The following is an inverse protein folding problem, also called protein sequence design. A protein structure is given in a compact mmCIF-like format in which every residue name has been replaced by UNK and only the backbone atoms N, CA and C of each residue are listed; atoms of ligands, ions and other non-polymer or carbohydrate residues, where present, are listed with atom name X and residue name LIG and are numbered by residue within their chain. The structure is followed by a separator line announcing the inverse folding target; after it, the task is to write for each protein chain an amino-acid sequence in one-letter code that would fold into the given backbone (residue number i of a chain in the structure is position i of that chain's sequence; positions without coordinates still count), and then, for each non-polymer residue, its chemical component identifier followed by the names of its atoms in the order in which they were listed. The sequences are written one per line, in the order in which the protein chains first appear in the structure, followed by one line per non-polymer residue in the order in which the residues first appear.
data_IF_407494631221
#
_entry.id   IF_407494631221
#
_cell.length_a   1.000
_cell.length_b   1.000
_cell.length_c   1.000
_cell.angle_alpha   90.00
_cell.angle_beta   90.00
_cell.angle_gamma   90.00
#
_symmetry.space_group_name_H-M   'P 1'
#
loop_
_entity.id
_entity.type
_entity.pdbx_description
1 polymer ?
#
# COMPACT_ATOMS: atom_id res chain seq x y z
N UNK A 1 -9.15 8.70 -57.97
CA UNK A 1 -9.22 9.40 -57.55
C UNK A 1 -10.82 9.04 -56.21
N UNK A 2 -10.46 9.76 -54.95
CA UNK A 2 -10.95 9.22 -53.66
C UNK A 2 -10.71 8.17 -52.84
N UNK A 3 -10.21 8.25 -51.89
CA UNK A 3 -10.52 8.93 -50.12
C UNK A 3 -10.79 8.04 -49.79
N UNK A 4 -10.71 7.56 -48.84
CA UNK A 4 -11.48 7.10 -47.68
C UNK A 4 -10.40 6.06 -46.41
N UNK A 5 -10.22 6.78 -45.36
CA UNK A 5 -9.69 6.36 -44.33
C UNK A 5 -10.60 6.06 -43.79
N UNK A 6 -10.10 4.94 -42.50
CA UNK A 6 -10.88 4.43 -42.02
C UNK A 6 -9.72 4.09 -40.53
N UNK A 7 -9.92 5.20 -39.89
CA UNK A 7 -10.13 4.27 -38.26
C UNK A 7 -9.16 3.28 -37.39
N UNK A 8 -7.87 3.13 -37.48
CA UNK A 8 -7.60 2.36 -36.09
C UNK A 8 -8.91 2.83 -34.76
N UNK A 9 -9.52 2.21 -34.99
CA UNK A 9 -9.98 3.20 -33.24
C UNK A 9 -9.51 2.29 -32.05
N UNK A 10 -8.60 2.84 -31.90
CA UNK A 10 -8.17 2.34 -30.37
C UNK A 10 -9.65 1.62 -29.66
N UNK A 11 -9.04 0.45 -29.52
CA UNK A 11 -9.78 -0.39 -28.29
C UNK A 11 -9.36 -0.10 -27.24
N UNK A 12 -9.48 1.21 -26.57
CA UNK A 12 -9.69 1.57 -24.99
C UNK A 12 -10.57 0.67 -24.62
N UNK A 13 -9.80 0.01 -24.07
CA UNK A 13 -10.38 -1.50 -23.25
C UNK A 13 -10.71 -0.58 -21.62
N UNK A 14 -12.09 -0.30 -21.51
CA UNK A 14 -12.17 0.14 -19.95
C UNK A 14 -11.32 -0.90 -18.83
N UNK A 15 -10.53 -0.21 -18.44
CA UNK A 15 -9.64 -1.93 -17.48
C UNK A 15 -10.85 -2.29 -16.51
N UNK A 16 -11.00 -3.69 -16.57
CA UNK A 16 -11.94 -3.82 -15.60
C UNK A 16 -11.00 -5.19 -15.14
N UNK A 17 -10.32 -3.86 -14.20
CA UNK A 17 -9.41 -4.97 -13.06
C UNK A 17 -9.74 -3.99 -11.79
N UNK A 18 -10.28 -5.23 -10.93
CA UNK A 18 -10.39 -5.00 -9.45
C UNK A 18 -9.31 -4.77 -8.71
N UNK A 19 -9.03 -2.81 -8.96
CA UNK A 19 -7.26 -3.23 -8.16
C UNK A 19 -7.07 -3.14 -6.50
N UNK A 20 -6.05 -3.69 -6.86
CA UNK A 20 -5.66 -4.38 -5.32
C UNK A 20 -4.79 -3.51 -4.09
N UNK A 21 -5.30 -2.76 -3.17
CA UNK A 21 -3.47 -2.20 -2.49
C UNK A 21 -3.60 -2.99 -1.04
N UNK A 22 -2.45 -2.80 -1.26
CA UNK A 22 -1.84 -3.61 -0.05
C UNK A 22 -1.11 -2.56 1.01
N UNK A 23 -1.09 -2.40 2.15
CA UNK A 23 -0.73 -1.42 2.85
C UNK A 23 -0.07 -2.01 4.32
N UNK A 24 1.20 -1.81 4.49
CA UNK A 24 2.12 -2.44 5.25
C UNK A 24 2.87 -1.65 6.20
N UNK A 25 2.70 -1.66 7.13
CA UNK A 25 3.48 -0.61 8.41
C UNK A 25 4.61 -1.16 9.63
N UNK A 26 4.76 -2.69 8.77
CA UNK A 26 6.16 -2.81 9.20
C UNK A 26 5.69 -4.09 10.43
N UNK A 27 6.72 -4.26 11.06
CA UNK A 27 6.77 -5.80 12.01
C UNK A 27 6.84 -5.15 13.52
N UNK A 28 7.46 -4.40 13.61
CA UNK A 28 7.90 -3.69 15.25
C UNK A 28 7.00 -2.23 15.56
N UNK A 29 6.94 -1.13 14.87
CA UNK A 29 5.95 -0.04 15.22
C UNK A 29 4.52 -0.07 14.27
N UNK A 30 3.92 0.26 15.20
CA UNK A 30 2.16 0.55 14.42
C UNK A 30 2.44 1.39 13.92
N UNK A 31 2.25 1.93 12.46
CA UNK A 31 1.82 3.28 11.96
C UNK A 31 0.52 3.68 11.89
N UNK A 32 -0.01 3.68 13.43
CA UNK A 32 -1.19 4.21 13.63
C UNK A 32 -2.42 5.49 12.54
N UNK A 33 -1.21 6.16 12.65
CA UNK A 33 -1.58 7.31 11.78
C UNK A 33 -2.00 7.27 10.41
N UNK A 34 -0.86 6.06 9.40
CA UNK A 34 -1.18 5.62 8.18
C UNK A 34 -2.43 4.67 8.39
N UNK A 35 -2.35 3.59 9.39
CA UNK A 35 -3.63 2.82 9.42
C UNK A 35 -4.98 3.49 9.65
N UNK A 36 -5.26 4.64 10.60
CA UNK A 36 -6.35 5.60 10.69
C UNK A 36 -6.77 6.08 9.58
N UNK A 37 -5.46 6.43 8.83
CA UNK A 37 -5.61 7.69 7.69
C UNK A 37 -6.82 6.50 6.39
N UNK A 38 -5.95 5.50 6.19
CA UNK A 38 -6.29 4.00 4.89
C UNK A 38 -8.08 3.91 5.76
N UNK A 39 -7.97 3.80 6.53
CA UNK A 39 -9.34 3.25 6.95
C UNK A 39 -10.25 4.26 7.78
N UNK A 40 -10.04 5.50 6.89
CA UNK A 40 -10.93 6.68 7.28
C UNK A 40 -12.15 6.45 6.10
N UNK A 41 -13.11 6.76 6.65
CA UNK A 41 -14.44 6.68 5.29
C UNK A 41 -14.27 7.78 3.98
N UNK A 42 -13.25 8.90 4.62
CA UNK A 42 -13.04 9.51 3.18
C UNK A 42 -12.14 8.81 2.18
N UNK A 43 -10.74 8.44 2.63
CA UNK A 43 -9.77 7.49 2.15
C UNK A 43 -10.48 6.49 1.24
N UNK A 44 -11.21 5.34 1.83
CA UNK A 44 -11.61 4.07 1.72
C UNK A 44 -12.80 4.95 0.52
N UNK A 45 -13.67 5.82 0.64
CA UNK A 45 -14.92 6.61 -0.83
C UNK A 45 -13.60 6.77 -1.53
N UNK A 46 -12.49 7.45 -1.46
CA UNK A 46 -11.96 8.14 -2.46
C UNK A 46 -11.01 6.48 -3.29
N UNK A 47 -11.06 5.53 -2.51
CA UNK A 47 -10.19 4.37 -3.03
C UNK A 47 -11.16 3.98 -3.84
N UNK A 48 -12.38 3.46 -3.62
CA UNK A 48 -13.65 3.28 -4.21
C UNK A 48 -13.67 3.76 -5.62
N UNK A 49 -13.73 5.36 -5.32
CA UNK A 49 -13.92 6.09 -6.69
C UNK A 49 -12.51 6.06 -7.58
N UNK A 50 -11.41 5.13 -6.82
CA UNK A 50 -10.66 5.37 -8.56
C UNK A 50 -10.84 4.07 -8.68
N UNK A 51 -11.74 3.09 -8.24
CA UNK A 51 -12.08 1.94 -9.06
C UNK A 51 -10.77 0.49 -8.02
N UNK A 52 -10.46 0.98 -6.90
CA UNK A 52 -9.79 0.02 -5.69
C UNK A 52 -11.09 -0.56 -4.80
N UNK A 53 -11.10 -2.19 -5.23
CA UNK A 53 -12.05 -2.56 -5.29
C UNK A 53 -11.54 -4.00 -3.59
N UNK A 54 -10.40 -3.35 -3.35
CA UNK A 54 -10.05 -4.28 -2.39
C UNK A 54 -8.86 -3.69 -1.59
N UNK A 55 -8.95 -3.46 -0.28
CA UNK A 55 -7.91 -2.68 0.59
C UNK A 55 -7.48 -3.63 1.26
N UNK A 56 -5.97 -4.39 1.35
CA UNK A 56 -5.14 -4.79 2.57
C UNK A 56 -4.48 -4.10 3.36
N UNK A 57 -4.72 -4.44 4.77
CA UNK A 57 -3.76 -3.90 5.73
C UNK A 57 -3.23 -4.87 6.39
N UNK A 58 -1.88 -4.35 6.09
CA UNK A 58 -0.90 -5.51 7.41
C UNK A 58 -1.00 -4.28 8.27
N UNK A 59 -0.77 -4.91 10.01
CA UNK A 59 0.00 -3.72 11.22
C UNK A 59 0.76 -5.28 11.48
N UNK A 60 1.86 -4.27 12.36
CA UNK A 60 2.85 -5.15 13.04
C UNK A 60 1.87 -5.46 14.19
N UNK A 61 2.68 -6.53 15.06
CA UNK A 61 2.42 -7.38 16.29
C UNK A 61 2.59 -6.69 17.55
N UNK A 62 2.30 -5.49 17.61
CA UNK A 62 2.06 -4.40 18.70
C UNK A 62 1.32 -4.92 19.39
N UNK A 63 1.74 -5.71 20.37
CA UNK A 63 1.11 -6.41 21.82
C UNK A 63 1.21 -5.62 23.22
N UNK A 64 0.22 -5.40 23.62
CA UNK A 64 0.56 -4.09 24.82
C UNK A 64 1.09 -5.40 25.95
N UNK A 65 1.19 -4.54 27.07
CA UNK A 65 1.66 -4.64 28.33
C UNK A 65 0.86 -5.67 28.94
N UNK A 66 -0.36 -5.56 28.58
CA UNK A 66 -1.20 -6.44 29.15
C UNK A 66 -1.84 -7.75 27.98
N UNK A 67 -1.53 -8.09 26.73
CA UNK A 67 -1.35 -9.02 26.12
C UNK A 67 -2.57 -8.56 25.16
N UNK A 68 -2.78 -7.72 25.18
CA UNK A 68 -3.96 -7.09 23.95
C UNK A 68 -3.14 -6.48 22.96
N UNK A 69 -3.67 -7.06 21.65
CA UNK A 69 -3.28 -6.55 20.44
C UNK A 69 -3.52 -4.91 20.36
N UNK A 70 -2.74 -3.97 20.43
CA UNK A 70 -3.09 -2.58 20.61
C UNK A 70 -3.67 -1.99 19.13
N UNK A 71 -3.03 -2.74 17.72
CA UNK A 71 -3.23 -2.40 16.62
C UNK A 71 -4.56 -2.67 16.42
N UNK A 72 -5.37 -3.75 16.90
CA UNK A 72 -6.79 -4.20 16.84
C UNK A 72 -8.07 -3.27 17.44
N UNK A 73 -7.10 -2.84 18.77
CA UNK A 73 -8.22 -2.01 19.34
C UNK A 73 -8.32 -0.48 18.60
N UNK A 74 -7.07 -0.02 17.54
CA UNK A 74 -7.06 1.46 16.97
C UNK A 74 -7.56 0.50 15.67
N UNK A 75 -7.89 -0.14 15.28
CA UNK A 75 -8.64 -0.62 13.79
C UNK A 75 -9.79 -0.84 14.15
N UNK A 76 -10.20 -1.57 15.18
CA UNK A 76 -11.73 -1.29 15.90
C UNK A 76 -12.70 0.24 15.55
N UNK A 77 -11.40 0.86 16.01
CA UNK A 77 -12.65 2.43 16.16
C UNK A 77 -12.69 2.88 14.69
N UNK A 78 -11.78 2.80 13.97
CA UNK A 78 -11.84 2.85 12.26
C UNK A 78 -12.78 1.70 11.95
N UNK A 79 -13.11 0.75 12.36
CA UNK A 79 -14.24 -0.36 11.79
C UNK A 79 -15.05 0.11 12.24
N UNK A 80 -15.96 0.47 13.28
CA UNK A 80 -16.97 1.45 13.92
C UNK A 80 -17.74 2.40 12.90
N UNK A 81 -16.24 3.32 12.65
CA UNK A 81 -16.72 4.35 11.45
C UNK A 81 -17.11 3.81 10.22
N UNK A 82 -16.52 2.75 9.61
CA UNK A 82 -16.42 2.27 8.42
C UNK A 82 -17.65 1.55 8.16
N UNK A 83 -18.43 1.11 9.32
CA UNK A 83 -20.01 -0.05 9.77
C UNK A 83 -21.11 1.34 9.83
N UNK A 84 -20.24 2.62 10.26
CA UNK A 84 -21.48 3.55 10.42
C UNK A 84 -21.70 4.24 8.72
N UNK A 85 -20.71 3.77 8.08
CA UNK A 85 -20.73 4.44 6.48
C UNK A 85 -21.28 3.14 5.45
N UNK A 86 -21.47 2.04 6.07
CA UNK A 86 -22.18 1.23 4.88
C UNK A 86 -21.27 -0.36 4.98
N UNK A 87 -20.17 -0.34 5.66
CA UNK A 87 -19.20 -1.67 5.65
C UNK A 87 -19.81 -3.01 6.71
N UNK A 88 -19.98 -3.74 6.16
CA UNK A 88 -20.40 -4.99 7.00
C UNK A 88 -18.96 -5.66 7.55
N UNK A 89 -19.13 -6.22 8.46
CA UNK A 89 -18.08 -7.36 8.74
C UNK A 89 -18.32 -8.65 8.43
N UNK A 90 -17.78 -9.36 7.37
CA UNK A 90 -17.97 -10.76 6.72
C UNK A 90 -17.40 -11.84 7.70
N UNK A 91 -16.38 -11.22 8.76
CA UNK A 91 -16.12 -12.09 9.89
C UNK A 91 -14.75 -11.98 10.45
N UNK A 92 -14.39 -12.39 11.23
CA UNK A 92 -13.07 -12.61 11.86
C UNK A 92 -12.59 -14.08 11.50
N UNK A 93 -11.84 -14.00 10.40
CA UNK A 93 -11.16 -15.14 10.17
C UNK A 93 -10.04 -15.91 11.20
N UNK A 94 -9.73 -15.38 12.10
CA UNK A 94 -8.71 -15.60 12.86
C UNK A 94 -9.13 -14.73 14.57
N UNK A 95 -8.24 -14.74 15.32
CA UNK A 95 -8.49 -13.78 16.40
C UNK A 95 -8.21 -12.60 15.88
N UNK A 96 -6.81 -12.32 15.09
CA UNK A 96 -6.60 -11.27 14.81
C UNK A 96 -6.84 -10.62 13.40
N UNK A 97 -7.77 -11.35 12.43
CA UNK A 97 -7.75 -10.88 11.23
C UNK A 97 -9.42 -10.37 11.40
N UNK A 98 -9.37 -9.25 10.47
CA UNK A 98 -10.71 -8.20 10.38
C UNK A 98 -10.90 -7.91 9.21
N UNK A 99 -11.99 -8.83 8.54
CA UNK A 99 -12.83 -8.48 6.84
C UNK A 99 -13.88 -7.50 7.05
N UNK A 100 -13.87 -6.59 6.68
CA UNK A 100 -14.79 -5.53 5.85
C UNK A 100 -15.42 -5.81 4.85
N UNK A 101 -16.39 -6.32 4.39
CA UNK A 101 -17.41 -6.01 3.22
C UNK A 101 -18.19 -5.28 2.84
N UNK A 102 -18.43 -4.22 1.49
CA UNK A 102 -19.05 -3.48 1.32
C UNK A 102 -19.49 -2.98 -0.11
N UNK A 103 -20.38 -2.94 -0.55
CA UNK A 103 -21.01 -2.96 -2.02
C UNK A 103 -20.02 -2.16 -2.74
N UNK A 104 -19.03 -1.40 -2.68
CA UNK A 104 -17.98 -0.33 -3.09
C UNK A 104 -16.63 -1.31 -3.21
N UNK A 105 -16.50 -2.00 -1.78
CA UNK A 105 -14.94 -2.37 -1.61
C UNK A 105 -14.59 -3.26 -0.64
N UNK A 106 -14.04 -4.02 -0.27
CA UNK A 106 -13.53 -4.95 0.78
C UNK A 106 -12.10 -4.56 1.53
N UNK A 107 -12.45 -4.51 2.61
CA UNK A 107 -11.24 -4.15 3.44
C UNK A 107 -10.47 -5.56 4.57
N UNK A 108 -9.67 -5.90 4.34
CA UNK A 108 -8.81 -6.85 5.15
C UNK A 108 -7.57 -6.40 5.79
N UNK A 109 -7.71 -6.40 7.23
CA UNK A 109 -6.68 -6.07 7.99
C UNK A 109 -5.87 -7.43 9.13
N UNK A 110 -4.75 -7.36 8.63
CA UNK A 110 -4.13 -8.97 9.67
C UNK A 110 -2.57 -8.24 9.86
N UNK A 111 -2.50 -9.20 10.99
CA UNK A 111 -0.98 -8.70 11.46
C UNK A 111 0.22 -9.34 10.87
N UNK A 112 1.18 -8.65 11.38
CA UNK A 112 2.05 -9.30 10.56
C UNK A 112 2.51 -10.97 10.34
N UNK A 113 3.05 -10.95 9.63
CA UNK A 113 2.75 -12.67 9.03
C UNK A 113 4.30 -12.74 7.53
N UNK A 114 4.92 -13.97 7.53
CA UNK A 114 5.73 -14.17 6.98
C UNK A 114 5.82 -14.32 5.41
N UNK A 115 4.14 -14.90 5.30
CA UNK A 115 3.81 -15.08 4.18
C UNK A 115 2.89 -13.26 3.28
N UNK A 116 3.61 -12.31 3.26
CA UNK A 116 2.67 -11.33 2.56
C UNK A 116 3.45 -11.47 1.06
N UNK A 117 4.70 -11.97 0.54
CA UNK A 117 4.77 -12.27 -0.83
C UNK A 117 3.74 -12.80 -1.29
N UNK A 118 2.97 -13.63 -1.16
CA UNK A 118 1.32 -14.05 -1.44
C UNK A 118 0.86 -12.96 -1.43
N UNK A 119 0.20 -12.08 -0.68
CA UNK A 119 -0.37 -11.03 -1.08
C UNK A 119 0.33 -9.34 -1.96
N UNK A 120 1.96 -9.40 -1.99
CA UNK A 120 2.16 -8.14 -2.80
C UNK A 120 2.50 -9.36 -3.75
N UNK A 121 2.23 -10.16 -4.38
CA UNK A 121 1.85 -11.19 -5.71
C UNK A 121 0.52 -10.23 -6.64
N UNK A 122 -0.46 -10.39 -5.59
CA UNK A 122 -1.84 -10.47 -5.47
C UNK A 122 -2.04 -8.55 -5.97
N UNK A 123 -1.79 -8.13 -4.88
CA UNK A 123 -1.74 -6.63 -5.00
C UNK A 123 -1.11 -5.85 -6.11
N UNK A 124 -1.54 -4.78 -6.83
CA UNK A 124 -1.30 -4.27 -8.13
C UNK A 124 -0.61 -2.84 -7.77
N UNK A 125 -1.31 -2.44 -6.18
CA UNK A 125 -0.07 -1.22 -5.57
C UNK A 125 0.36 -1.62 -3.94
N UNK A 126 1.32 -1.46 -3.77
CA UNK A 126 1.97 -1.36 -2.59
C UNK A 126 2.40 -0.12 -1.28
N UNK A 127 1.82 0.61 -0.63
CA UNK A 127 2.12 1.19 0.63
C UNK A 127 2.71 0.49 1.60
N UNK A 128 3.63 1.39 1.45
CA UNK A 128 5.00 0.59 2.87
C UNK A 128 5.34 2.11 3.71
N UNK A 129 5.33 1.84 4.77
CA UNK A 129 6.13 3.11 6.02
C UNK A 129 7.37 3.15 5.41
N UNK A 130 8.12 2.67 4.61
CA UNK A 130 9.79 2.54 4.19
C UNK A 130 10.24 1.61 4.81
N UNK A 131 9.52 0.68 5.24
CA UNK A 131 10.26 -0.37 6.42
C UNK A 131 10.93 -1.21 4.97
N UNK A 132 12.15 -1.74 5.40
CA UNK A 132 13.95 -2.35 4.35
C UNK A 132 13.12 -3.67 3.92
N UNK A 133 12.67 -4.17 4.53
CA UNK A 133 12.40 -5.62 4.19
C UNK A 133 10.70 -5.51 2.78
N UNK A 134 10.22 -4.84 3.20
CA UNK A 134 8.75 -4.84 2.26
C UNK A 134 9.25 -4.02 1.23
N UNK A 135 10.20 -3.01 1.57
CA UNK A 135 10.69 -1.93 0.17
C UNK A 135 11.36 -3.24 -0.89
N UNK A 136 12.03 -4.08 -0.46
CA UNK A 136 12.90 -5.05 -1.22
C UNK A 136 12.44 -5.94 -1.91
N UNK A 137 11.50 -6.48 -0.95
CA UNK A 137 10.09 -7.58 -1.53
C UNK A 137 9.19 -7.34 -2.83
N UNK A 138 8.61 -6.13 -2.44
CA UNK A 138 7.81 -5.13 -3.27
C UNK A 138 9.21 -5.08 -4.94
N UNK A 139 10.37 -4.52 -4.69
CA UNK A 139 11.10 -4.07 -5.76
C UNK A 139 11.42 -5.75 -6.64
N UNK A 140 11.91 -6.35 -5.63
CA UNK A 140 11.96 -7.97 -6.10
C UNK A 140 10.94 -8.61 -7.62
N UNK A 141 9.59 -7.97 -6.79
CA UNK A 141 8.30 -8.12 -7.45
C UNK A 141 7.81 -7.39 -8.70
N UNK A 142 8.79 -6.26 -8.59
CA UNK A 142 8.32 -5.43 -9.66
C UNK A 142 7.23 -4.27 -9.90
N UNK A 143 6.62 -4.41 -9.04
CA UNK A 143 5.36 -3.94 -8.17
C UNK A 143 5.47 -2.56 -8.16
N UNK A 144 4.41 -1.83 -8.17
CA UNK A 144 3.78 -0.60 -8.00
C UNK A 144 4.40 -0.11 -6.22
N UNK A 145 5.16 0.29 -5.59
CA UNK A 145 5.65 1.11 -4.53
C UNK A 145 4.96 2.53 -4.43
N UNK A 146 4.64 2.76 -3.27
CA UNK A 146 4.60 3.71 -2.69
C UNK A 146 4.45 4.11 -0.95
N UNK A 147 5.96 4.72 -0.89
CA UNK A 147 6.55 4.65 0.37
C UNK A 147 5.79 5.93 1.25
N UNK A 148 5.26 5.96 1.98
CA UNK A 148 4.99 7.05 3.20
C UNK A 148 5.86 7.32 4.50
N UNK A 149 7.05 8.14 4.50
CA UNK A 149 7.74 8.64 5.09
C UNK A 149 6.74 8.99 6.31
N UNK A 150 8.04 8.96 8.08
CA UNK A 150 7.61 9.50 8.73
C UNK A 150 8.58 10.11 9.45
N UNK A 151 8.59 11.59 9.13
CA UNK A 151 9.68 12.43 9.96
C UNK A 151 10.53 12.12 11.42
N UNK A 152 8.87 11.75 11.83
CA UNK A 152 9.07 11.35 13.68
C UNK A 152 9.27 10.18 13.94
N UNK A 153 9.36 8.89 13.14
CA UNK A 153 9.56 8.05 13.34
C UNK A 153 11.11 7.20 12.60
N UNK A 154 11.24 7.81 11.49
CA UNK A 154 12.19 7.08 10.68
C UNK A 154 13.53 7.70 11.19
N UNK A 155 14.51 6.62 10.66
CA UNK A 155 15.89 6.95 10.78
C UNK A 155 16.26 8.02 9.28
N UNK A 156 17.11 9.63 9.44
CA UNK A 156 16.78 10.19 8.08
C UNK A 156 17.70 9.36 7.13
N UNK A 157 18.05 8.15 7.10
CA UNK A 157 18.80 7.38 5.97
C UNK A 157 18.02 6.49 5.42
N UNK A 158 16.74 6.12 5.86
CA UNK A 158 15.86 5.48 5.27
C UNK A 158 14.82 6.35 4.45
N UNK A 159 14.91 7.55 4.65
CA UNK A 159 14.24 8.44 4.17
C UNK A 159 15.14 9.05 2.98
N UNK A 160 16.49 9.18 3.06
CA UNK A 160 17.24 9.24 2.18
C UNK A 160 17.21 8.15 0.85
N UNK A 161 17.53 6.91 1.69
CA UNK A 161 17.29 6.11 0.36
C UNK A 161 15.84 5.95 -0.26
N UNK A 162 15.15 6.35 0.59
CA UNK A 162 13.78 6.46 -0.56
C UNK A 162 13.47 7.16 -1.06
N UNK A 163 13.64 9.16 -1.21
CA UNK A 163 13.84 9.96 -1.90
C UNK A 163 15.03 9.20 -3.07
N UNK A 164 15.99 8.73 -2.77
CA UNK A 164 16.74 8.58 -4.04
C UNK A 164 16.18 7.84 -4.74
N UNK A 165 15.20 6.74 -4.69
CA UNK A 165 14.65 5.82 -5.11
C UNK A 165 13.13 6.00 -6.12
N UNK A 166 13.10 7.19 -5.24
CA UNK A 166 11.55 8.15 -5.46
C UNK A 166 12.14 8.94 -7.36
N UNK A 167 13.34 9.53 -6.65
CA UNK A 167 13.72 10.00 -8.10
C UNK A 167 14.22 9.31 -9.02
N UNK A 168 15.20 8.03 -8.80
CA UNK A 168 15.62 7.09 -10.11
C UNK A 168 13.99 6.92 -10.62
N UNK A 169 12.49 6.76 -9.72
CA UNK A 169 11.33 6.51 -10.54
C UNK A 169 11.00 4.70 -10.11
N UNK A 170 11.91 4.51 -9.58
CA UNK A 170 11.63 2.78 -8.38
C UNK A 170 10.57 2.52 -7.92
N UNK A 171 10.11 4.06 -6.68
CA UNK A 171 9.00 4.07 -5.59
C UNK A 171 8.44 5.71 -6.36
N UNK A 172 7.31 5.88 -5.27
CA UNK A 172 7.00 6.92 -4.84
C UNK A 172 6.68 7.68 -3.60
N UNK A 173 7.51 8.77 -3.15
CA UNK A 173 7.80 8.84 -1.85
C UNK A 173 6.47 9.81 -1.77
N UNK A 174 5.67 9.81 -0.76
CA UNK A 174 4.43 10.14 -0.06
C UNK A 174 5.00 10.65 1.80
N UNK A 175 5.21 12.34 2.41
CA UNK A 175 5.32 12.55 3.54
C UNK A 175 3.92 11.85 4.05
N UNK A 176 3.85 11.92 5.66
CA UNK A 176 2.76 12.50 6.29
C UNK A 176 2.24 13.45 6.45
N UNK A 177 2.27 14.42 5.91
CA UNK A 177 1.80 15.57 5.66
C UNK A 177 0.64 15.75 4.13
N UNK A 178 1.57 14.96 3.33
CA UNK A 178 1.00 14.57 1.50
C UNK A 178 0.11 13.59 1.91
N UNK A 179 0.28 12.60 2.75
CA UNK A 179 -1.39 11.98 2.94
C UNK A 179 -2.51 12.45 3.80
N UNK A 180 -2.14 13.28 4.83
CA UNK A 180 -3.34 13.62 5.06
C UNK A 180 -3.56 15.11 3.82
N UNK A 181 -3.26 15.81 3.19
CA UNK A 181 -3.40 16.50 1.87
C UNK A 181 -4.11 15.69 0.98
N UNK A 182 -3.97 14.50 0.60
CA UNK A 182 -4.42 13.22 -0.40
C UNK A 182 -3.93 12.69 -1.41
N UNK A 183 -2.44 13.49 -1.09
CA UNK A 183 -1.35 12.61 -2.15
C UNK A 183 -1.34 11.42 -2.41
N UNK A 184 -1.60 10.35 -1.10
CA UNK A 184 -1.74 9.13 -1.19
C UNK A 184 -2.18 8.81 -1.84
N UNK A 185 -3.66 9.37 -2.31
CA UNK A 185 -4.81 8.65 -3.24
C UNK A 185 -4.45 9.48 -4.41
N UNK A 186 -4.35 10.52 -4.61
CA UNK A 186 -4.11 10.92 -5.81
C UNK A 186 -2.64 10.00 -6.58
N UNK A 187 -1.91 9.43 -5.71
CA UNK A 187 -0.83 8.98 -6.37
C UNK A 187 -1.18 7.39 -6.62
N UNK A 188 -1.48 6.85 -6.00
CA UNK A 188 -2.46 5.28 -6.43
C UNK A 188 -3.60 5.93 -7.77
N UNK A 189 -4.36 6.60 -8.03
CA UNK A 189 -5.43 6.79 -8.90
C UNK A 189 -4.12 6.97 -10.17
N UNK A 190 -3.41 7.92 -10.40
CA UNK A 190 -2.58 7.95 -10.95
C UNK A 190 -1.45 6.65 -11.60
N UNK A 191 -1.36 5.68 -10.50
CA UNK A 191 -1.28 3.99 -10.64
C UNK A 191 -1.89 3.11 -11.57
N UNK A 192 -2.83 3.50 -10.89
CA UNK A 192 -4.21 2.82 -11.70
C UNK A 192 -4.64 3.19 -12.96
N UNK A 193 -4.69 4.50 -13.35
CA UNK A 193 -4.71 5.16 -14.44
C UNK A 193 -3.56 5.31 -15.16
N UNK A 194 -2.15 4.33 -15.39
CA UNK A 194 -1.55 3.90 -16.19
C UNK A 194 -0.69 5.42 -16.45
N UNK A 195 -0.69 6.13 -15.51
CA UNK A 195 0.17 7.39 -15.68
C UNK A 195 1.47 6.99 -15.09
N UNK A 196 1.98 6.67 -13.63
CA UNK A 196 2.82 5.96 -13.57
C UNK A 196 3.82 4.90 -14.10
N UNK A 197 5.06 4.99 -14.74
CA UNK A 197 6.12 4.40 -15.09
C UNK A 197 7.06 4.52 -14.01
N UNK A 198 7.23 3.15 -13.39
CA UNK A 198 8.00 2.69 -12.34
C UNK A 198 9.21 1.59 -12.96
N UNK A 199 10.57 1.72 -12.74
CA UNK A 199 11.40 1.89 -13.05
C UNK A 199 11.77 0.11 -12.65
N UNK A 200 12.09 -0.52 -13.12
CA UNK A 200 11.97 -2.28 -12.70
C UNK A 200 14.24 -2.27 -12.19
N UNK A 201 14.05 -2.86 -10.68
CA UNK A 201 15.18 -3.04 -10.08
C UNK A 201 15.68 -4.06 -11.41
N UNK A 202 17.43 -3.80 -12.01
CA UNK A 202 18.52 -5.08 -12.26
C UNK A 202 18.23 -5.82 -11.31
N UNK A 203 17.86 -7.15 -11.85
CA UNK A 203 17.63 -8.20 -11.30
C UNK A 203 19.44 -8.77 -11.04
N UNK A 204 19.64 -8.78 -9.24
CA UNK A 204 20.55 -8.89 -9.17
C UNK A 204 21.65 -10.27 -9.16
N UNK A 205 22.31 -10.75 -9.66
CA UNK A 205 23.06 -11.71 -10.36
C UNK A 205 23.13 -12.59 -9.39
N UNK A 206 23.05 -11.99 -7.93
CA UNK A 206 24.44 -12.81 -6.69
C UNK A 206 23.47 -12.28 -5.33
N UNK A 207 21.85 -11.64 -5.47
CA UNK A 207 21.67 -11.19 -4.07
C UNK A 207 22.50 -10.11 -3.25
N UNK A 208 23.49 -9.46 -3.68
CA UNK A 208 24.38 -8.47 -3.30
C UNK A 208 23.94 -7.04 -3.72
N UNK A 209 22.93 -6.85 -4.23
CA UNK A 209 21.88 -5.62 -4.13
C UNK A 209 21.31 -5.52 -3.40
N UNK A 210 20.42 -6.71 -2.65
CA UNK A 210 20.00 -6.92 -1.23
C UNK A 210 20.61 -6.49 -0.04
N UNK A 211 22.13 -7.09 0.07
CA UNK A 211 22.75 -6.88 0.96
C UNK A 211 23.17 -4.97 1.33
N UNK A 212 23.29 -4.72 -0.35
CA UNK A 212 24.19 -3.47 0.03
C UNK A 212 22.83 -2.12 0.37
N UNK A 213 21.51 -3.05 -0.18
CA UNK A 213 20.35 -1.42 0.19
C UNK A 213 19.91 -1.92 1.25
N UNK A 214 20.37 -3.49 1.99
CA UNK A 214 19.77 -3.71 3.68
C UNK A 214 21.09 -2.62 4.13
N UNK A 215 22.38 -3.29 3.96
CA UNK A 215 23.18 -2.34 4.83
C UNK A 215 23.14 -1.09 4.87
N UNK A 216 22.53 -0.16 3.49
CA UNK A 216 23.19 1.32 3.25
C UNK A 216 21.17 1.83 3.93
N UNK A 217 20.36 0.98 4.12
CA UNK A 217 19.23 1.26 4.97
C UNK A 217 19.48 1.01 6.84
N UNK A 218 20.48 0.03 7.29
CA UNK A 218 20.81 0.12 9.01
C UNK A 218 22.44 0.18 8.71
N UNK A 219 22.63 1.15 8.33
CA UNK A 219 23.97 1.50 8.50
C UNK A 219 23.65 3.04 8.94
#
# INVERSE_FOLDING_TARGET
MKSGETKCDSQEQPPNSMATVLVTTGATVTFRELISYVCSVECVSKLARLGVRKLVVQYGNEIGKSGDHISRGHFEKSVTSLEASGFKREGELSDDEIVLESESMNVLAFPFTHDILSHIETADIIVSHAGTGSIIDVLRLKKNLVVVTNDSLLDNHQLEVASMMAKEGYLIDCTLEEMRSGKLVESIGNIISGKANFNALPEPEDGTVETVIVEELLG
#
